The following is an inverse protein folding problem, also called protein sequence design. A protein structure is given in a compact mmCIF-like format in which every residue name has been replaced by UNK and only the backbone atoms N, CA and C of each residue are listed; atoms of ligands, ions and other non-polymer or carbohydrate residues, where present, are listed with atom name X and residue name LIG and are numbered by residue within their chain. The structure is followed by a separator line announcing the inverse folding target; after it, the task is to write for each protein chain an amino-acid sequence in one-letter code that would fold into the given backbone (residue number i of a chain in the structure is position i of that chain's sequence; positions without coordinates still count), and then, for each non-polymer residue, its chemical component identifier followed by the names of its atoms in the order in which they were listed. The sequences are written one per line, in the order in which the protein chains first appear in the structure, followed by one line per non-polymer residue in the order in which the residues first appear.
data_IF_948014564045
#
_entry.id   IF_948014564045
#
_cell.length_a   1.000
_cell.length_b   1.000
_cell.length_c   1.000
_cell.angle_alpha   90.00
_cell.angle_beta   90.00
_cell.angle_gamma   90.00
#
_symmetry.space_group_name_H-M   'P 1'
#
loop_
_entity.id
_entity.type
_entity.pdbx_description
1 polymer ?
#
# COMPACT_ATOMS: atom_id res chain seq x y z
N UNK A 1 21.22 -3.90 -6.64
CA UNK A 1 19.88 -4.00 -7.04
C UNK A 1 18.42 -3.06 -6.97
N UNK A 2 17.75 -2.84 -8.04
CA UNK A 2 17.22 -1.64 -8.36
C UNK A 2 15.83 -1.50 -7.32
N UNK A 3 15.49 -0.87 -6.88
CA UNK A 3 14.60 -0.52 -5.98
C UNK A 3 13.87 0.83 -6.19
N UNK A 4 12.19 0.68 -6.13
CA UNK A 4 11.22 1.92 -6.89
C UNK A 4 10.09 1.61 -5.83
N UNK A 5 10.34 3.32 -5.56
CA UNK A 5 9.56 3.03 -4.11
C UNK A 5 8.55 4.30 -4.48
N UNK A 6 7.32 3.73 -4.30
CA UNK A 6 5.91 4.41 -4.47
C UNK A 6 5.02 4.65 -3.40
N UNK A 7 5.52 5.94 -2.40
CA UNK A 7 4.24 6.62 -1.90
C UNK A 7 3.35 7.47 -2.42
N UNK A 8 1.94 7.63 -1.49
CA UNK A 8 1.25 8.45 -1.98
C UNK A 8 -0.52 7.89 -1.25
N UNK A 9 -1.45 8.80 -1.09
CA UNK A 9 -2.23 8.46 -0.30
C UNK A 9 -3.45 7.38 -0.86
N UNK A 10 -4.66 6.83 0.10
CA UNK A 10 -5.26 5.60 -0.54
C UNK A 10 -6.12 6.10 -1.87
N UNK A 11 -6.10 5.37 -2.56
CA UNK A 11 -6.94 5.78 -3.90
C UNK A 11 -6.30 6.35 -5.10
N UNK A 12 -4.72 6.90 -4.71
CA UNK A 12 -4.08 7.45 -6.00
C UNK A 12 -4.10 6.69 -7.19
N UNK A 13 -4.34 5.36 -7.33
CA UNK A 13 -3.78 4.15 -8.16
C UNK A 13 -2.69 3.55 -7.91
N UNK A 14 -1.77 3.43 -6.76
CA UNK A 14 -0.14 3.32 -6.92
C UNK A 14 -0.43 1.89 -7.41
N UNK A 15 -1.16 1.21 -6.50
CA UNK A 15 -1.34 -0.47 -6.65
C UNK A 15 -1.27 -1.09 -8.01
N UNK A 16 -2.32 -0.65 -8.51
CA UNK A 16 -2.36 -0.43 -10.25
C UNK A 16 -1.73 -0.35 -11.28
N UNK A 17 -0.93 0.71 -10.86
CA UNK A 17 0.12 1.52 -11.93
C UNK A 17 1.52 0.71 -11.34
N UNK A 18 1.57 1.02 -10.12
CA UNK A 18 3.00 -0.40 -9.22
C UNK A 18 3.18 -1.78 -10.26
N UNK A 19 1.91 -2.70 -10.62
CA UNK A 19 2.30 -3.99 -11.05
C UNK A 19 2.23 -3.83 -12.17
N UNK A 20 1.73 -2.88 -12.67
CA UNK A 20 2.05 -3.01 -14.57
C UNK A 20 3.77 -2.38 -14.99
N UNK A 21 3.98 -1.54 -14.30
CA UNK A 21 5.03 -1.14 -14.63
C UNK A 21 6.28 -2.28 -14.00
N UNK A 22 6.14 -3.22 -12.75
CA UNK A 22 6.85 -3.77 -11.96
C UNK A 22 6.96 -5.70 -13.60
N UNK A 23 5.96 -5.30 -13.81
CA UNK A 23 5.72 -6.25 -15.16
C UNK A 23 6.56 -6.13 -16.51
N UNK A 24 6.12 -4.64 -16.82
CA UNK A 24 7.33 -3.86 -17.73
C UNK A 24 8.34 -3.92 -17.35
N UNK A 25 9.03 -3.35 -16.54
CA UNK A 25 10.38 -3.55 -16.18
C UNK A 25 11.03 -5.06 -15.83
N UNK A 26 10.26 -6.12 -15.84
CA UNK A 26 10.51 -7.36 -15.09
C UNK A 26 11.05 -7.34 -13.21
N UNK A 27 10.45 -6.13 -13.07
CA UNK A 27 10.60 -6.45 -11.35
C UNK A 27 9.97 -6.92 -10.42
N UNK A 28 10.04 -7.40 -9.21
CA UNK A 28 9.10 -7.78 -8.78
C UNK A 28 8.06 -7.00 -7.53
N UNK A 29 6.82 -6.95 -7.98
CA UNK A 29 5.94 -6.03 -7.18
C UNK A 29 5.57 -6.51 -5.65
N UNK A 30 5.76 -5.58 -4.54
CA UNK A 30 5.54 -5.53 -3.21
C UNK A 30 4.71 -4.93 -3.00
N UNK A 31 2.97 -5.22 -2.83
CA UNK A 31 2.11 -4.37 -2.27
C UNK A 31 2.29 -4.57 -0.54
N UNK A 32 3.08 -3.22 0.47
CA UNK A 32 2.75 -3.35 1.60
C UNK A 32 2.15 -3.11 1.77
N UNK A 33 0.56 -2.71 1.74
CA UNK A 33 -0.60 -2.74 2.30
C UNK A 33 -1.33 -3.90 2.28
N UNK A 34 -1.16 -4.95 1.83
CA UNK A 34 -1.20 -6.22 1.86
C UNK A 34 -0.79 -6.87 2.86
N UNK A 35 0.70 -6.51 3.61
CA UNK A 35 0.85 -7.16 4.52
C UNK A 35 0.14 -6.83 5.71
N UNK A 36 -0.10 -5.61 5.96
CA UNK A 36 -0.79 -4.84 6.88
C UNK A 36 -2.12 -4.94 6.90
N UNK A 37 -2.61 -5.56 5.66
CA UNK A 37 -4.06 -5.87 5.72
C UNK A 37 -4.28 -7.56 6.16
N UNK A 38 -2.76 -8.34 6.30
CA UNK A 38 -2.75 -9.52 7.03
C UNK A 38 -2.80 -9.55 8.69
N UNK A 39 -1.66 -8.72 8.52
CA UNK A 39 -2.27 -8.80 10.48
C UNK A 39 -3.25 -7.92 10.81
N UNK A 40 -3.87 -7.33 9.96
CA UNK A 40 -5.11 -6.66 10.42
C UNK A 40 -6.56 -7.80 10.58
N UNK A 41 -6.24 -8.71 9.32
CA UNK A 41 -7.40 -9.93 9.05
C UNK A 41 -7.02 -10.79 10.48
N UNK A 42 -5.83 -10.73 11.04
CA UNK A 42 -5.66 -11.44 11.82
C UNK A 42 -6.29 -11.47 13.15
N UNK A 43 -5.88 -10.01 13.37
CA UNK A 43 -6.44 -9.49 14.66
C UNK A 43 -7.93 -9.77 14.98
N UNK A 44 -8.51 -9.22 13.55
CA UNK A 44 -9.86 -9.38 13.81
C UNK A 44 -10.29 -10.78 13.89
N UNK A 45 -10.04 -11.69 13.10
CA UNK A 45 -10.23 -13.15 13.84
C UNK A 45 -9.84 -13.88 15.15
N UNK A 46 -8.87 -13.22 15.46
CA UNK A 46 -8.42 -13.53 16.65
C UNK A 46 -9.72 -12.46 17.78
N UNK A 47 -10.67 -11.70 17.25
CA UNK A 47 -11.52 -11.21 18.11
C UNK A 47 -10.89 -9.95 19.25
N UNK A 48 -9.61 -9.66 18.45
CA UNK A 48 -9.15 -8.65 19.15
C UNK A 48 -9.04 -6.85 18.03
N UNK A 49 -9.33 -5.78 18.84
CA UNK A 49 -9.68 -5.00 18.07
C UNK A 49 -8.64 -4.33 17.54
N UNK A 50 -8.17 -4.38 16.19
CA UNK A 50 -7.11 -3.52 15.98
C UNK A 50 -6.55 -2.43 15.95
N UNK A 51 -6.71 -1.62 16.59
CA UNK A 51 -6.45 -0.17 17.77
C UNK A 51 -5.91 -0.60 18.84
N UNK A 52 -5.98 -1.78 18.87
CA UNK A 52 -5.70 -2.14 20.54
C UNK A 52 -4.20 -2.26 20.28
N UNK A 53 -3.08 -1.90 20.83
CA UNK A 53 -1.64 -2.25 19.93
C UNK A 53 -1.53 -3.51 21.41
N UNK A 54 -1.83 -3.57 22.20
CA UNK A 54 -1.50 -4.05 23.72
C UNK A 54 -2.21 -5.40 22.81
N UNK A 55 -2.84 -5.54 22.63
CA UNK A 55 -3.62 -7.04 22.11
C UNK A 55 -2.95 -7.63 20.68
N UNK A 56 -2.78 -6.55 19.89
CA UNK A 56 -1.93 -6.91 18.63
C UNK A 56 -0.52 -7.06 19.04
N UNK A 57 0.10 -6.69 19.69
CA UNK A 57 1.37 -6.74 19.84
C UNK A 57 1.87 -8.64 20.03
N UNK A 58 0.85 -8.86 20.69
CA UNK A 58 0.69 -10.14 21.45
C UNK A 58 0.39 -11.27 20.56
N UNK A 59 0.09 -10.84 19.53
CA UNK A 59 -0.65 -11.96 18.13
C UNK A 59 0.66 -12.34 17.44
N UNK A 60 1.58 -10.49 17.29
CA UNK A 60 3.05 -11.03 16.40
C UNK A 60 3.94 -11.76 16.53
N UNK A 61 3.91 -12.44 17.66
CA UNK A 61 4.83 -13.90 17.41
C UNK A 61 4.51 -15.03 16.74
N UNK A 62 2.67 -15.49 16.66
CA UNK A 62 1.85 -16.29 16.16
C UNK A 62 1.79 -15.61 14.53
N UNK A 63 2.29 -14.96 14.13
CA UNK A 63 1.87 -14.38 12.74
C UNK A 63 3.20 -14.86 11.97
N UNK A 64 3.37 -15.60 10.91
CA UNK A 64 4.03 -15.78 9.95
C UNK A 64 3.29 -15.36 8.12
N UNK A 65 4.09 -14.77 7.82
CA UNK A 65 3.62 -13.96 6.50
C UNK A 65 4.68 -14.43 5.46
N UNK A 66 4.18 -15.17 4.44
CA UNK A 66 4.94 -15.49 2.91
C UNK A 66 4.43 -14.44 1.64
N UNK A 67 4.68 -13.78 1.39
CA UNK A 67 4.48 -12.97 -0.32
C UNK A 67 5.00 -14.57 -1.31
N UNK A 68 4.00 -14.58 -2.10
CA UNK A 68 4.51 -15.01 -3.38
C UNK A 68 3.72 -14.70 -4.73
N UNK A 69 4.48 -14.58 -6.39
CA UNK A 69 3.75 -14.25 -6.97
C UNK A 69 3.73 -15.33 -8.61
N UNK A 70 2.36 -15.41 -8.42
CA UNK A 70 2.00 -16.84 -8.96
C UNK A 70 1.01 -16.00 -9.89
N UNK A 71 1.75 -16.58 -11.35
CA UNK A 71 0.91 -16.10 -13.10
C UNK A 71 0.93 -14.28 -12.88
N UNK A 72 2.26 -13.85 -12.32
CA UNK A 72 1.99 -12.86 -12.30
C UNK A 72 1.36 -11.94 -11.06
N UNK A 73 0.14 -12.46 -10.41
CA UNK A 73 -0.22 -12.35 -9.45
C UNK A 73 0.30 -12.43 -7.84
N UNK A 74 0.02 -11.38 -7.37
CA UNK A 74 0.83 -11.23 -5.76
C UNK A 74 0.15 -11.96 -4.62
N UNK A 75 0.35 -13.08 -4.07
CA UNK A 75 -0.26 -13.83 -3.31
C UNK A 75 0.22 -13.37 -2.01
N UNK A 76 -0.57 -13.42 -0.75
CA UNK A 76 0.03 -13.49 0.82
C UNK A 76 -0.85 -14.86 1.65
N UNK A 77 0.12 -15.00 2.33
CA UNK A 77 0.25 -16.31 3.19
C UNK A 77 -0.43 -16.00 4.36
N UNK A 78 -0.97 -16.24 5.28
CA UNK A 78 -1.11 -16.12 6.71
C UNK A 78 -0.86 -17.45 7.59
N UNK A 79 0.29 -17.82 8.01
CA UNK A 79 0.07 -18.98 9.10
C UNK A 79 0.19 -19.98 7.42
N UNK A 80 0.86 -19.74 6.47
CA UNK A 80 -0.02 -21.19 5.61
C UNK A 80 -1.17 -21.08 5.13
N UNK A 81 -2.47 -20.12 5.35
CA UNK A 81 -3.40 -19.67 4.65
C UNK A 81 -3.68 -19.01 3.39
N UNK A 82 -3.89 -18.95 2.06
CA UNK A 82 -4.26 -18.10 1.20
C UNK A 82 -4.78 -16.89 1.35
N UNK A 83 -4.49 -15.77 1.88
CA UNK A 83 -5.67 -15.05 2.13
C UNK A 83 -6.12 -13.55 1.01
N UNK A 84 -4.95 -14.36 0.18
CA UNK A 84 -5.01 -12.60 -0.63
C UNK A 84 -6.50 -12.03 -1.08
N UNK A 85 -7.63 -12.66 -1.30
CA UNK A 85 -8.87 -12.83 -1.55
C UNK A 85 -9.13 -11.85 -0.22
N UNK A 86 -9.13 -12.49 0.64
CA UNK A 86 -9.92 -12.28 2.02
C UNK A 86 -9.45 -10.73 2.82
N UNK A 87 -8.02 -10.12 2.17
CA UNK A 87 -7.51 -9.14 2.40
C UNK A 87 -7.65 -7.91 1.61
N UNK A 88 -9.04 -8.18 0.83
CA UNK A 88 -9.34 -6.78 0.28
C UNK A 88 -10.47 -6.56 0.30
N UNK A 89 -11.16 -6.71 1.35
CA UNK A 89 -12.71 -6.10 2.00
C UNK A 89 -12.33 -5.21 2.53
N UNK A 90 -12.92 -4.51 2.81
CA UNK A 90 -13.47 -3.09 3.57
C UNK A 90 -12.76 -3.47 4.90
N UNK A 91 -13.22 -4.04 5.30
CA UNK A 91 -12.70 -4.65 7.11
C UNK A 91 -11.14 -4.39 7.14
N UNK A 92 -10.76 -5.17 6.63
CA UNK A 92 -9.49 -5.57 6.01
C UNK A 92 -8.52 -4.36 5.93
N UNK A 93 -9.16 -3.33 5.35
CA UNK A 93 -8.56 -1.57 5.30
C UNK A 93 -8.92 -1.34 5.85
N UNK A 94 -9.72 -1.24 6.75
CA UNK A 94 -9.35 -0.12 7.91
C UNK A 94 -8.69 -0.86 9.15
N UNK A 95 -8.72 -2.19 9.22
CA UNK A 95 -8.21 -3.10 10.32
C UNK A 95 -6.54 -2.45 9.88
N UNK A 96 -6.09 -2.87 8.48
CA UNK A 96 -4.46 -2.20 8.48
C UNK A 96 -4.20 -1.02 8.48
N UNK A 97 -5.26 0.22 8.00
CA UNK A 97 -5.20 1.61 8.56
C UNK A 97 -4.58 1.41 10.38
N UNK A 98 -5.80 0.87 11.21
CA UNK A 98 -5.10 0.86 12.63
C UNK A 98 -4.16 0.54 13.36
N UNK A 99 -3.64 -1.14 12.39
CA UNK A 99 -2.65 -1.74 13.02
C UNK A 99 -1.04 -1.15 12.19
N UNK A 100 -1.26 -0.46 11.11
CA UNK A 100 -0.63 0.36 10.34
C UNK A 100 0.09 1.55 11.42
N UNK A 101 -0.48 2.37 12.38
CA UNK A 101 0.03 2.86 13.24
C UNK A 101 0.74 2.72 14.39
N UNK A 102 0.27 1.11 14.61
CA UNK A 102 1.32 0.56 15.51
C UNK A 102 2.87 0.40 15.26
N UNK A 103 3.69 0.81 16.03
CA UNK A 103 5.22 0.90 15.95
C UNK A 103 5.83 -0.56 15.92
N UNK A 104 5.00 -1.55 16.74
CA UNK A 104 5.73 -2.84 16.47
C UNK A 104 5.19 -3.49 15.80
N UNK A 105 3.46 -3.30 15.17
CA UNK A 105 3.46 -4.08 13.71
C UNK A 105 4.18 -3.48 12.60
N UNK A 106 4.88 -2.07 12.27
CA UNK A 106 5.81 -1.41 11.82
C UNK A 106 7.54 -2.02 11.69
N UNK A 107 8.24 -2.48 13.03
CA UNK A 107 8.97 -3.38 12.74
C UNK A 107 9.01 -4.49 12.93
N UNK A 108 7.58 -5.19 13.01
CA UNK A 108 7.79 -6.58 12.49
C UNK A 108 7.42 -6.88 11.21
N UNK A 109 7.17 -5.72 10.28
CA UNK A 109 7.24 -6.27 8.64
C UNK A 109 8.18 -5.54 7.95
N UNK A 110 9.17 -4.31 8.77
CA UNK A 110 10.25 -3.88 8.09
C UNK A 110 11.50 -4.54 7.62
N UNK A 111 11.59 -5.94 8.44
CA UNK A 111 12.62 -6.43 8.04
C UNK A 111 12.36 -7.68 6.81
N UNK A 112 10.95 -8.17 6.87
CA UNK A 112 11.13 -8.48 5.53
C UNK A 112 11.00 -7.27 4.40
N UNK A 113 10.12 -6.72 4.28
CA UNK A 113 10.37 -5.41 3.01
C UNK A 113 11.79 -5.29 2.90
N UNK A 114 12.38 -5.04 3.61
CA UNK A 114 13.93 -4.56 3.04
C UNK A 114 14.83 -5.80 2.52
N UNK A 115 14.63 -7.49 3.25
CA UNK A 115 15.18 -8.37 2.66
C UNK A 115 14.89 -8.58 1.00
N UNK A 116 13.44 -8.34 1.01
CA UNK A 116 12.96 -8.29 -0.20
C UNK A 116 14.14 -7.31 -1.22
N UNK A 117 14.27 -5.84 -1.15
CA UNK A 117 14.77 -4.95 -1.84
C UNK A 117 16.42 -5.41 -2.02
N UNK A 118 17.01 -6.34 -1.07
CA UNK A 118 18.48 -6.37 -0.90
C UNK A 118 18.85 -7.45 -2.11
N UNK A 119 17.77 -8.51 -2.58
CA UNK A 119 18.43 -9.57 -3.23
C UNK A 119 17.74 -9.27 -5.06
N UNK A 120 16.57 -8.70 -4.75
CA UNK A 120 15.86 -8.77 -6.32
C UNK A 120 15.36 -7.08 -6.75
N UNK A 121 15.75 -6.76 -7.98
CA UNK A 121 14.63 -5.40 -8.29
C UNK A 121 13.22 -5.77 -7.79
N UNK A 122 13.12 -4.49 -7.52
CA UNK A 122 11.92 -4.44 -6.47
C UNK A 122 11.09 -3.41 -7.12
N UNK A 123 9.82 -3.00 -6.89
CA UNK A 123 8.98 -2.00 -6.96
C UNK A 123 7.56 -2.11 -6.04
N UNK A 124 8.04 -1.34 -5.06
CA UNK A 124 7.16 -1.46 -3.64
C UNK A 124 6.60 -0.29 -3.43
N UNK A 125 4.74 -0.51 -3.33
CA UNK A 125 4.22 0.70 -3.13
C UNK A 125 3.85 0.72 -1.44
N UNK A 126 3.49 2.25 -1.19
CA UNK A 126 2.63 2.08 0.18
C UNK A 126 2.45 3.62 0.94
N UNK A 127 3.39 3.41 1.93
CA UNK A 127 3.26 5.57 2.35
C UNK A 127 3.78 5.73 2.97
N UNK A 128 5.47 5.28 3.55
CA UNK A 128 6.04 5.42 4.27
C UNK A 128 7.43 4.72 3.22
N UNK A 129 7.36 4.18 1.84
CA UNK A 129 8.54 3.52 1.62
C UNK A 129 9.78 4.14 1.61
N UNK A 130 9.89 5.24 0.71
CA UNK A 130 11.29 6.00 -0.04
C UNK A 130 11.24 6.70 1.26
N UNK A 131 10.73 6.89 2.92
CA UNK A 131 11.00 7.59 3.99
C UNK A 131 11.53 6.98 4.82
N UNK A 132 11.47 5.51 4.93
CA UNK A 132 10.90 4.72 6.25
C UNK A 132 11.90 2.90 5.47
N UNK A 133 11.04 2.70 4.70
CA UNK A 133 10.96 1.22 4.52
C UNK A 133 12.80 1.21 3.71
N UNK A 134 12.74 1.86 2.55
CA UNK A 134 13.77 2.09 1.49
C UNK A 134 13.90 3.37 1.26
N UNK A 135 14.63 4.14 2.20
CA UNK A 135 15.40 5.29 2.48
C UNK A 135 16.27 5.50 1.09
N UNK A 136 17.16 4.73 0.59
CA UNK A 136 18.00 4.51 -0.35
C UNK A 136 17.50 4.13 -1.56
N UNK A 137 16.15 4.01 -2.14
CA UNK A 137 16.04 3.58 -3.15
C UNK A 137 15.98 4.39 -4.12
N UNK A 138 16.44 3.37 -5.37
CA UNK A 138 16.97 3.87 -6.44
C UNK A 138 15.71 5.13 -7.17
N UNK A 139 14.72 4.81 -7.27
CA UNK A 139 13.78 5.85 -7.62
C UNK A 139 12.63 6.23 -6.61
N UNK A 140 12.43 7.01 -5.88
CA UNK A 140 11.21 7.40 -4.86
C UNK A 140 10.12 8.51 -6.17
N UNK A 141 8.94 7.51 -5.95
CA UNK A 141 7.83 8.34 -6.62
C UNK A 141 6.89 8.74 -5.36
N UNK A 142 6.38 10.10 -5.38
CA UNK A 142 5.39 10.39 -4.71
C UNK A 142 3.70 10.13 -5.42
N UNK A 143 3.07 9.58 -5.64
CA UNK A 143 1.95 9.15 -6.38
C UNK A 143 0.77 10.31 -5.78
N UNK A 144 0.12 11.32 -6.45
CA UNK A 144 -1.21 11.72 -5.55
C UNK A 144 -2.06 11.88 -6.51
N UNK A 145 -3.01 12.37 -6.04
CA UNK A 145 -4.46 13.44 -7.03
C UNK A 145 -4.91 13.99 -5.61
N UNK A 146 -6.06 14.60 -6.40
CA UNK A 146 -7.29 15.23 -5.26
C UNK A 146 -7.82 14.33 -4.57
N UNK A 147 -8.14 14.17 -3.37
CA UNK A 147 -9.41 13.74 -2.42
C UNK A 147 -10.67 13.90 -3.63
N UNK A 148 -11.04 14.30 -4.44
CA UNK A 148 -12.59 14.43 -5.20
C UNK A 148 -11.82 13.50 -6.39
N UNK A 149 -10.98 13.56 -7.00
CA UNK A 149 -10.50 12.83 -8.29
C UNK A 149 -10.65 10.98 -7.92
N UNK A 150 -10.15 10.84 -6.02
CA UNK A 150 -9.45 9.57 -6.06
C UNK A 150 -10.88 9.35 -5.38
N UNK A 151 -11.61 10.05 -4.39
CA UNK A 151 -13.43 9.30 -4.34
C UNK A 151 -14.10 8.79 -5.72
N UNK A 152 -14.26 9.89 -6.40
CA UNK A 152 -15.06 9.70 -8.06
C UNK A 152 -14.04 7.93 -8.55
N UNK A 153 -12.81 7.91 -8.58
CA UNK A 153 -12.58 6.84 -9.50
C UNK A 153 -12.84 5.17 -8.26
N UNK A 154 -12.94 5.55 -6.82
CA UNK A 154 -13.30 4.76 -5.62
C UNK A 154 -15.08 4.43 -5.84
N UNK A 155 -15.72 5.61 -5.97
CA UNK A 155 -17.40 5.54 -6.17
C UNK A 155 -17.37 4.82 -7.35
N UNK A 156 -17.08 5.11 -8.55
CA UNK A 156 -17.15 3.83 -9.96
C UNK A 156 -17.31 2.86 -9.85
N UNK A 157 -16.00 2.38 -8.78
CA UNK A 157 -15.19 0.77 -8.66
C UNK A 157 -16.89 0.17 -7.64
N UNK A 158 -17.25 1.06 -6.84
CA UNK A 158 -18.57 0.48 -6.12
C UNK A 158 -19.74 0.60 -6.93
N UNK A 159 -20.17 1.22 -7.83
CA UNK A 159 -21.37 1.25 -8.58
C UNK A 159 -21.25 -0.29 -9.75
N UNK A 160 -19.53 -0.09 -10.20
CA UNK A 160 -19.68 -1.21 -11.04
C UNK A 160 -19.66 -2.32 -10.17
N UNK A 161 -19.97 -2.73 -9.02
CA UNK A 161 -19.99 -4.27 -7.87
C UNK A 161 -21.33 -3.85 -7.40
N UNK A 162 -22.05 -2.93 -7.69
CA UNK A 162 -23.75 -3.21 -7.25
C UNK A 162 -23.66 -1.94 -5.52
N UNK A 163 -22.88 -1.85 -5.27
CA UNK A 163 -22.95 -0.85 -4.10
C UNK A 163 -23.46 0.43 -3.91
N UNK A 164 -24.64 0.12 -3.25
CA UNK A 164 -25.12 1.27 -3.07
C UNK A 164 -24.74 2.26 -2.31
N UNK A 165 -23.36 3.47 -2.13
CA UNK A 165 -23.28 4.32 -1.43
C UNK A 165 -23.20 6.26 -2.23
N UNK A 166 -23.32 6.97 -1.32
CA UNK A 166 -23.15 8.37 -1.97
C UNK A 166 -21.37 8.58 -2.32
N UNK A 167 -21.72 9.57 -3.03
CA UNK A 167 -20.66 10.24 -3.45
C UNK A 167 -19.93 10.55 -2.16
N UNK A 168 -20.20 11.60 -1.47
CA UNK A 168 -20.08 12.46 -0.22
C UNK A 168 -19.41 11.45 0.86
N UNK A 169 -20.24 10.12 1.07
CA UNK A 169 -19.41 9.34 2.03
C UNK A 169 -18.58 8.76 1.74
N UNK A 170 -17.78 8.34 0.47
CA UNK A 170 -16.69 7.98 -0.18
C UNK A 170 -15.85 8.84 0.13
N UNK A 171 -16.17 10.39 -0.33
CA UNK A 171 -15.26 11.77 -0.46
C UNK A 171 -14.83 11.71 1.19
N UNK A 172 -15.54 11.45 2.18
CA UNK A 172 -15.67 11.46 3.73
C UNK A 172 -14.57 10.69 4.17
N UNK A 173 -14.63 9.26 3.45
CA UNK A 173 -13.91 7.99 4.06
C UNK A 173 -12.29 8.47 3.71
N UNK A 174 -12.25 9.29 2.31
CA UNK A 174 -11.15 9.23 1.48
C UNK A 174 -10.36 10.47 2.47
N UNK A 175 -11.16 11.49 2.64
CA UNK A 175 -10.45 12.71 3.47
C UNK A 175 -9.80 12.41 4.85
N UNK A 176 -11.17 11.22 5.52
CA UNK A 176 -10.99 10.60 6.73
C UNK A 176 -9.46 10.02 7.05
N UNK A 177 -9.51 8.90 5.98
CA UNK A 177 -7.87 8.44 5.70
C UNK A 177 -7.01 9.28 5.30
N UNK A 178 -6.46 9.95 4.44
CA UNK A 178 -5.96 10.44 4.40
C UNK A 178 -5.11 11.55 5.63
N UNK A 179 -6.17 12.00 6.57
CA UNK A 179 -5.69 12.79 7.70
C UNK A 179 -5.54 11.77 8.94
N UNK A 180 -5.95 10.26 8.69
CA UNK A 180 -5.29 9.46 9.60
C UNK A 180 -3.40 9.11 9.13
N UNK A 181 -3.34 8.96 7.40
CA UNK A 181 -2.41 8.45 7.21
C UNK A 181 -0.99 9.67 7.41
N UNK A 182 -1.44 10.72 7.27
CA UNK A 182 -0.55 12.04 7.31
C UNK A 182 -0.26 12.86 8.46
N UNK A 183 -1.23 12.54 10.07
CA UNK A 183 -0.97 12.92 10.95
C UNK A 183 -0.96 11.80 12.26
N UNK A 184 -0.71 10.46 11.60
CA UNK A 184 0.27 9.27 12.47
C UNK A 184 1.38 9.31 12.98
N UNK A 185 1.58 9.31 14.12
CA UNK A 185 2.75 9.79 14.54
C UNK A 185 3.92 9.06 14.46
N UNK A 186 3.84 7.60 14.21
CA UNK A 186 4.82 6.67 13.23
C UNK A 186 4.81 6.77 12.00
N UNK A 187 5.93 7.20 11.28
CA UNK A 187 5.86 6.87 9.90
C UNK A 187 4.95 8.05 9.01
N UNK A 188 4.16 9.08 8.85
CA UNK A 188 3.44 9.58 8.39
C UNK A 188 3.61 9.90 6.59
N UNK A 189 2.52 9.69 6.48
CA UNK A 189 2.58 9.86 4.84
C UNK A 189 3.21 10.77 4.31
N UNK A 190 4.28 11.16 3.97
CA UNK A 190 5.15 12.21 3.42
C UNK A 190 5.95 12.01 2.24
N UNK A 191 6.06 12.93 1.27
CA UNK A 191 6.84 12.56 0.45
C UNK A 191 8.81 12.99 0.80
N UNK A 192 8.70 11.67 0.49
CA UNK A 192 10.89 12.49 0.90
C UNK A 192 10.94 13.31 0.42
N UNK A 193 12.24 13.95 0.39
CA UNK A 193 12.99 14.87 0.14
C UNK A 193 13.38 15.11 -1.27
N UNK A 194 13.91 13.77 -1.95
CA UNK A 194 14.49 13.43 -2.96
C UNK A 194 13.49 12.69 -4.10
N UNK A 195 12.13 12.28 -3.74
CA UNK A 195 11.00 11.73 -4.43
C UNK A 195 10.20 12.55 -5.51
N UNK A 196 9.90 12.07 -6.64
CA UNK A 196 9.46 13.15 -7.82
C UNK A 196 7.97 12.91 -6.86
N UNK A 197 7.08 14.18 -7.60
CA UNK A 197 5.35 14.18 -6.84
C UNK A 197 5.12 14.00 -8.28
N UNK A 198 4.27 13.08 -8.54
CA UNK A 198 3.37 13.20 -9.49
C UNK A 198 2.07 13.16 -9.45
N UNK A 199 1.19 13.98 -10.03
CA UNK A 199 -0.10 14.40 -9.86
C UNK A 199 -0.83 13.89 -10.66
N UNK A 200 -1.68 12.79 -10.52
CA UNK A 200 -2.44 12.62 -11.39
C UNK A 200 -4.15 12.23 -11.69
N UNK A 201 -4.50 13.51 -10.88
CA UNK A 201 -5.93 14.05 -10.77
C UNK A 201 -6.56 13.90 -12.07
N UNK A 202 -5.82 14.85 -13.29
CA UNK A 202 -6.22 15.01 -14.29
C UNK A 202 -6.03 13.89 -15.42
N UNK A 203 -5.22 12.64 -15.11
CA UNK A 203 -4.26 11.71 -15.91
C UNK A 203 -5.71 10.66 -15.82
N UNK A 204 -5.44 10.10 -16.98
CA UNK A 204 -6.05 8.82 -17.77
C UNK A 204 -5.29 7.58 -16.88
N UNK A 205 -5.36 6.41 -17.09
CA UNK A 205 -4.56 5.20 -16.61
C UNK A 205 -2.83 5.12 -17.39
N UNK A 206 -3.19 4.92 -18.46
CA UNK A 206 -2.19 5.24 -19.85
C UNK A 206 -1.44 6.50 -19.67
N UNK A 207 -1.87 7.61 -19.29
CA UNK A 207 -0.49 8.81 -19.02
C UNK A 207 -0.31 8.52 -17.84
N UNK A 208 -0.87 8.25 -16.89
CA UNK A 208 -0.39 8.13 -15.47
C UNK A 208 0.69 6.95 -15.33
N UNK A 209 0.61 5.75 -16.29
CA UNK A 209 1.48 4.61 -16.45
C UNK A 209 2.82 5.20 -16.84
N UNK A 210 2.53 6.20 -18.24
CA UNK A 210 3.65 6.47 -19.21
C UNK A 210 4.49 7.49 -18.28
N UNK A 211 4.12 8.44 -17.99
CA UNK A 211 4.73 9.47 -16.70
C UNK A 211 5.40 8.72 -15.91
N UNK A 212 4.70 7.56 -14.73
CA UNK A 212 5.67 6.66 -13.93
C UNK A 212 6.78 5.88 -14.83
N UNK A 213 6.99 5.55 -15.97
CA UNK A 213 7.62 4.75 -16.72
C UNK A 213 8.52 5.90 -17.35
N UNK A 214 8.64 6.90 -17.45
CA UNK A 214 9.37 7.93 -17.95
C UNK A 214 10.45 8.82 -16.54
N UNK A 215 9.79 8.49 -15.15
CA UNK A 215 10.38 8.94 -14.31
C UNK A 215 11.66 7.24 -13.86
N UNK A 216 10.82 6.50 -13.97
CA UNK A 216 11.54 5.74 -13.49
C UNK A 216 12.86 4.82 -14.79
N UNK A 217 12.86 4.79 -15.82
CA UNK A 217 13.63 5.03 -16.83
C UNK A 217 14.70 6.24 -17.10
N UNK A 218 14.59 7.42 -16.07
CA UNK A 218 15.17 8.38 -16.02
C UNK A 218 16.44 8.15 -14.95
N UNK A 219 16.42 7.67 -14.42
CA UNK A 219 16.75 7.03 -12.93
C UNK A 219 17.74 5.53 -13.20
N UNK A 220 17.40 4.70 -14.30
CA UNK A 220 17.98 3.46 -14.03
C UNK A 220 18.23 3.23 -15.67
#
# INVERSE_FOLDING_TARGET
MISVAIDGPAGAGKSTLARRLAAEFGYIYVDTGAMFRAVGLYALRAGKDPKDNAAVNALLPEITLRLASIEGEQHIYLNGEDVSKAIRTEEAGMAASAVGANPAVRAFLLDQQRKMAETQNVLMDGRDIGTVVLPKATVKIFLTATPEARAKRRWKEYQEKGVDVSFENVLADVKQRDYQDTHREAAPLKQAEDAVLLDTSELNFEQSFEAMKQIIAAKV
#
